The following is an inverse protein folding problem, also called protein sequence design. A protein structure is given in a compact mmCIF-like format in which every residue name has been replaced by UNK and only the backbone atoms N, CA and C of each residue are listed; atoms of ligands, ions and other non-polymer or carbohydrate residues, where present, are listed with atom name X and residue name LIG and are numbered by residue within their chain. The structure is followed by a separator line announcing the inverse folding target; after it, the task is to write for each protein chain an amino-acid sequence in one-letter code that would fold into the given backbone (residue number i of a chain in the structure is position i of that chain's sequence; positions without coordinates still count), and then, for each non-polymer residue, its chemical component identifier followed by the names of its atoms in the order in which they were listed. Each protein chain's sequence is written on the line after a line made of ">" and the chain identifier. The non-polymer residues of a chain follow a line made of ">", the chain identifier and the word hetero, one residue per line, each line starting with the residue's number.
data_IF_948657907012
#
_entry.id   IF_948657907012
#
_cell.length_a   1.000
_cell.length_b   1.000
_cell.length_c   1.000
_cell.angle_alpha   90.00
_cell.angle_beta   90.00
_cell.angle_gamma   90.00
#
_symmetry.space_group_name_H-M   'P 1'
#
loop_
_entity.id
_entity.type
_entity.pdbx_description
1 polymer ?
#
# COMPACT_ATOMS: atom_id res chain seq x y z
N UNK A 1 14.89 11.30 14.95
CA UNK A 1 14.45 11.16 13.61
C UNK A 1 12.65 9.98 13.68
N UNK A 2 11.77 10.31 12.96
CA UNK A 2 10.26 10.14 13.60
C UNK A 2 9.68 8.73 12.47
N UNK A 3 9.51 7.58 13.23
CA UNK A 3 8.87 7.04 12.01
C UNK A 3 8.03 7.26 10.97
N UNK A 4 7.08 8.69 11.80
CA UNK A 4 5.74 9.22 10.77
C UNK A 4 6.59 10.02 9.51
N UNK A 5 7.75 10.26 9.71
CA UNK A 5 8.37 10.34 8.04
C UNK A 5 8.67 9.32 7.04
N UNK A 6 8.58 8.28 7.36
CA UNK A 6 8.87 7.18 6.55
C UNK A 6 7.53 7.12 5.44
N UNK A 7 8.11 7.02 4.29
CA UNK A 7 7.40 6.64 3.06
C UNK A 7 7.68 4.81 2.66
N UNK A 8 6.97 4.25 2.34
CA UNK A 8 7.28 2.83 2.18
C UNK A 8 6.32 2.60 0.98
N UNK A 9 7.21 1.60 0.25
CA UNK A 9 6.72 1.06 -1.25
C UNK A 9 6.76 -0.38 -0.75
N UNK A 10 5.62 -0.63 -0.95
CA UNK A 10 5.59 -1.96 -1.31
C UNK A 10 4.71 -2.54 -2.90
N UNK A 11 5.55 -3.55 -3.36
CA UNK A 11 5.35 -4.01 -4.67
C UNK A 11 4.56 -4.91 -4.33
N UNK A 12 3.85 -5.64 -5.82
CA UNK A 12 3.35 -6.71 -5.57
C UNK A 12 1.79 -7.08 -4.49
N UNK A 13 1.46 -5.22 -3.83
CA UNK A 13 0.52 -5.42 -2.71
C UNK A 13 -0.63 -5.08 -2.43
N UNK A 14 -0.92 -5.77 -3.54
CA UNK A 14 -2.79 -5.51 -3.96
C UNK A 14 -3.23 -6.90 -3.79
N UNK A 15 -2.59 -8.07 -4.05
CA UNK A 15 -2.98 -9.40 -4.18
C UNK A 15 -3.60 -10.08 -2.32
N UNK A 16 -3.72 -10.89 -1.97
CA UNK A 16 -3.94 -11.19 -0.74
C UNK A 16 -3.37 -11.11 0.51
N UNK A 17 -1.45 -11.48 0.13
CA UNK A 17 -0.81 -11.68 1.36
C UNK A 17 -0.49 -9.88 1.35
N UNK A 18 -0.47 -9.09 -0.04
CA UNK A 18 0.04 -7.75 0.17
C UNK A 18 -0.92 -6.76 0.79
N UNK A 19 -2.06 -7.09 0.75
CA UNK A 19 -3.06 -6.60 1.13
C UNK A 19 -3.17 -6.64 3.07
N UNK A 20 -2.61 -7.73 3.14
CA UNK A 20 -2.60 -7.71 5.12
C UNK A 20 -1.63 -7.34 5.46
N UNK A 21 -0.41 -7.32 4.57
CA UNK A 21 0.82 -6.37 5.33
C UNK A 21 0.71 -4.91 4.69
N UNK A 22 -0.29 -4.64 4.01
CA UNK A 22 -0.30 -2.57 3.83
C UNK A 22 -1.35 -2.72 4.63
N UNK A 23 -2.18 -3.39 5.12
CA UNK A 23 -3.19 -2.84 6.65
C UNK A 23 -2.29 -2.66 7.85
N UNK A 24 -1.26 -3.80 7.74
CA UNK A 24 -0.19 -3.94 9.15
C UNK A 24 0.40 -2.63 9.33
N UNK A 25 1.32 -2.53 8.06
CA UNK A 25 2.33 -1.17 7.98
C UNK A 25 1.24 -0.11 8.36
N UNK A 26 0.10 0.43 8.13
CA UNK A 26 -0.92 1.47 8.15
C UNK A 26 -1.54 1.35 9.79
N UNK A 27 -0.83 0.25 10.47
CA UNK A 27 -1.23 0.42 11.93
C UNK A 27 0.26 1.21 12.82
N UNK A 28 1.24 1.26 12.01
CA UNK A 28 2.13 2.08 12.41
C UNK A 28 2.29 3.36 12.40
N UNK A 29 2.71 4.60 12.49
CA UNK A 29 3.09 5.88 12.47
C UNK A 29 3.67 6.45 11.44
N UNK A 30 3.47 5.53 9.90
CA UNK A 30 3.79 6.18 8.78
C UNK A 30 3.57 7.67 8.34
N UNK A 31 4.19 7.79 6.97
CA UNK A 31 3.56 8.95 6.70
C UNK A 31 2.83 8.76 5.33
N UNK A 32 3.38 7.21 4.59
CA UNK A 32 2.38 6.89 3.36
C UNK A 32 3.21 5.74 2.88
N UNK A 33 2.08 4.74 2.58
CA UNK A 33 2.01 3.47 1.93
C UNK A 33 1.62 3.69 0.22
N UNK A 34 2.80 3.05 -0.49
CA UNK A 34 2.78 3.17 -1.80
C UNK A 34 2.52 1.81 -2.22
N UNK A 35 1.37 1.02 -2.53
CA UNK A 35 1.51 -0.03 -3.27
C UNK A 35 1.50 -0.08 -4.76
N UNK A 36 1.73 -0.46 -5.25
CA UNK A 36 2.58 -0.77 -6.98
C UNK A 36 2.15 -2.01 -7.27
N UNK A 37 1.67 -2.02 -8.18
CA UNK A 37 0.79 -3.33 -9.08
C UNK A 37 0.42 -3.96 -10.22
N UNK A 38 0.50 -4.88 -10.89
CA UNK A 38 -0.09 -4.34 -12.31
C UNK A 38 -1.31 -5.00 -12.47
N UNK A 39 -2.09 -5.12 -11.51
CA UNK A 39 -3.09 -5.68 -11.77
C UNK A 39 -4.06 -4.29 -11.05
N UNK A 40 -5.43 -3.76 -11.81
CA UNK A 40 -6.14 -2.65 -11.71
C UNK A 40 -6.92 -2.89 -10.60
N UNK A 41 -7.27 -4.20 -11.16
CA UNK A 41 -8.63 -4.54 -10.18
C UNK A 41 -8.21 -4.77 -8.53
N UNK A 42 -7.40 -5.79 -8.52
CA UNK A 42 -6.67 -5.70 -6.83
C UNK A 42 -6.33 -4.48 -6.57
N UNK A 43 -5.99 -3.18 -7.62
CA UNK A 43 -5.62 -2.01 -6.40
C UNK A 43 -6.69 -1.44 -6.11
N UNK A 44 -8.04 -1.79 -6.96
CA UNK A 44 -8.94 -0.97 -6.53
C UNK A 44 -9.76 -1.89 -5.24
N UNK A 45 -10.03 -2.81 -5.36
CA UNK A 45 -10.77 -4.01 -4.46
C UNK A 45 -9.65 -3.46 -2.96
N UNK A 46 -8.10 -2.72 -3.26
CA UNK A 46 -7.16 -3.03 -1.64
C UNK A 46 -7.47 -1.78 -1.57
N UNK A 47 -7.92 -0.46 -2.17
CA UNK A 47 -8.04 0.68 -1.71
C UNK A 47 -9.72 0.52 -0.76
N UNK A 48 -10.39 -0.04 -1.25
CA UNK A 48 -12.12 -0.26 -0.48
C UNK A 48 -11.72 -0.79 0.77
N UNK A 49 -10.63 -2.03 1.05
CA UNK A 49 -10.62 -2.98 1.89
C UNK A 49 -10.12 -1.92 2.91
N UNK A 50 -8.91 -1.34 2.90
CA UNK A 50 -8.14 -0.80 3.45
C UNK A 50 -8.61 0.68 3.93
N UNK A 51 -9.37 1.69 3.28
CA UNK A 51 -10.03 2.54 3.35
C UNK A 51 -9.05 3.72 4.29
N UNK A 52 -7.38 3.99 3.91
CA UNK A 52 -6.46 4.45 4.66
C UNK A 52 -6.60 6.51 3.70
N UNK A 53 -6.27 6.97 4.41
CA UNK A 53 -5.62 8.60 3.38
C UNK A 53 -4.28 8.53 3.29
N UNK A 54 -3.46 7.85 3.93
CA UNK A 54 -2.08 7.43 3.68
C UNK A 54 -1.74 6.60 3.01
N UNK A 55 -2.67 5.65 1.86
CA UNK A 55 -2.62 4.96 1.12
C UNK A 55 -2.50 5.89 -0.49
N UNK A 56 -1.58 5.16 -0.58
CA UNK A 56 -1.16 5.55 -2.49
C UNK A 56 -0.99 4.42 -3.38
N UNK A 57 -2.09 4.27 -4.20
CA UNK A 57 -2.57 2.97 -5.15
C UNK A 57 -1.45 3.49 -6.55
N UNK A 58 -0.75 2.47 -7.28
CA UNK A 58 0.55 3.12 -8.42
C UNK A 58 0.36 2.20 -9.30
N UNK A 59 -0.29 1.85 -10.69
CA UNK A 59 -0.41 0.86 -11.62
C UNK A 59 0.26 0.54 -12.48
N UNK A 60 1.55 -0.56 -12.58
CA UNK A 60 2.45 -0.59 -13.15
C UNK A 60 3.49 -1.91 -12.65
N UNK A 61 4.12 -2.07 -13.10
CA UNK A 61 5.50 -2.79 -13.28
C UNK A 61 6.87 -2.08 -12.65
N UNK A 62 7.43 -2.89 -11.52
CA UNK A 62 9.34 -2.39 -10.92
C UNK A 62 10.58 -2.72 -12.13
N UNK A 63 9.91 -3.06 -13.44
CA UNK A 63 10.74 -3.45 -14.28
C UNK A 63 11.13 -1.89 -15.52
#
# INVERSE_FOLDING_TARGET
>A
MSEQQKTILVTGGAGSIGSALTKKLLEYPVKTVRVLDIDEHALFQLNRYVNDSRLRLLLGSVI
#
